data_IF_899598511009
#
_entry.id   IF_899598511009
#
_cell.length_a   1.000
_cell.length_b   1.000
_cell.length_c   1.000
_cell.angle_alpha   90.00
_cell.angle_beta   90.00
_cell.angle_gamma   90.00
#
_symmetry.space_group_name_H-M   'P 1'
#
loop_
_entity.id
_entity.type
_entity.pdbx_description
1 polymer ?
#
# COMPACT_ATOMS: atom_id res chain seq x y z
N UNK A 1 8.69 17.54 -6.88
CA UNK A 1 9.90 17.00 -6.03
C UNK A 1 11.57 17.58 -6.24
N UNK A 2 12.11 17.45 -5.70
CA UNK A 2 13.96 17.98 -6.19
C UNK A 2 14.44 16.99 -6.22
N UNK A 3 15.34 16.63 -7.37
CA UNK A 3 16.51 15.71 -7.17
C UNK A 3 17.76 16.33 -6.63
N UNK A 4 18.93 16.01 -5.59
CA UNK A 4 20.17 16.33 -6.13
C UNK A 4 20.78 15.18 -5.29
N UNK A 5 22.02 14.67 -6.11
CA UNK A 5 22.51 13.22 -6.06
C UNK A 5 21.77 11.85 -5.99
N UNK A 6 20.80 11.69 -6.67
CA UNK A 6 19.81 10.42 -6.73
C UNK A 6 18.87 10.38 -5.68
N UNK A 7 18.92 11.28 -4.96
CA UNK A 7 18.08 11.59 -3.82
C UNK A 7 17.02 12.34 -3.77
N UNK A 8 15.55 11.95 -3.30
CA UNK A 8 14.69 12.63 -3.54
C UNK A 8 14.71 13.86 -2.08
N UNK A 9 14.06 14.97 -2.07
CA UNK A 9 13.89 16.19 -1.53
C UNK A 9 13.02 16.74 -1.59
N UNK A 10 12.61 17.80 -0.52
CA UNK A 10 10.88 18.40 -0.78
C UNK A 10 11.12 18.87 0.85
N UNK A 11 9.99 19.99 0.85
CA UNK A 11 9.81 21.02 2.00
C UNK A 11 9.55 20.05 2.96
N UNK A 12 9.28 21.03 3.74
CA UNK A 12 9.11 20.39 5.33
C UNK A 12 7.47 20.03 5.50
N UNK A 13 7.07 21.24 5.10
CA UNK A 13 5.28 21.10 4.95
C UNK A 13 4.74 20.51 3.81
N UNK A 14 5.73 20.11 2.70
CA UNK A 14 5.11 19.15 1.83
C UNK A 14 4.81 17.62 1.95
N UNK A 15 6.34 17.32 2.96
CA UNK A 15 6.57 15.84 3.50
C UNK A 15 5.37 15.81 4.63
N UNK A 16 4.99 16.63 5.37
CA UNK A 16 3.58 16.26 6.44
C UNK A 16 2.66 16.61 5.47
N UNK A 17 2.35 17.48 4.94
CA UNK A 17 1.34 17.65 4.20
C UNK A 17 1.31 16.27 3.08
N UNK A 18 1.68 15.39 3.32
CA UNK A 18 1.31 14.19 1.61
C UNK A 18 1.63 15.00 0.25
N UNK A 19 2.31 16.20 0.29
CA UNK A 19 2.23 16.84 -1.22
C UNK A 19 3.97 16.72 -1.68
N UNK A 20 4.34 15.97 -1.24
CA UNK A 20 6.27 15.73 -1.65
C UNK A 20 6.02 15.46 -3.37
N UNK A 21 5.76 14.48 -3.34
CA UNK A 21 5.46 14.18 -5.31
C UNK A 21 5.90 15.47 -5.82
N UNK A 22 4.72 16.42 -5.60
CA UNK A 22 4.41 18.03 -6.24
C UNK A 22 5.18 18.85 -5.84
N UNK A 23 6.24 18.99 -4.60
CA UNK A 23 6.73 20.19 -4.30
C UNK A 23 7.67 20.76 -5.47
N UNK A 24 7.42 22.14 -5.37
CA UNK A 24 8.04 22.92 -6.15
C UNK A 24 8.70 24.02 -5.21
N UNK A 25 8.90 24.20 -4.12
CA UNK A 25 9.66 25.44 -3.06
C UNK A 25 11.04 25.25 -3.54
N UNK A 26 11.41 26.37 -4.15
CA UNK A 26 13.11 26.49 -3.52
C UNK A 26 13.09 27.13 -2.60
N UNK A 27 12.20 27.92 -1.75
CA UNK A 27 12.74 29.05 -0.80
C UNK A 27 12.73 28.83 0.33
N UNK A 28 12.42 27.49 0.75
CA UNK A 28 12.11 26.45 2.07
C UNK A 28 13.10 25.77 2.28
N UNK A 29 13.55 25.12 3.43
CA UNK A 29 15.07 23.99 3.57
C UNK A 29 14.09 22.91 3.22
N UNK A 30 14.75 21.95 2.46
CA UNK A 30 14.68 21.04 2.07
C UNK A 30 14.93 20.04 2.40
N UNK A 31 14.82 18.98 2.58
CA UNK A 31 14.95 17.43 3.52
C UNK A 31 14.91 16.54 2.65
N UNK A 32 15.97 15.32 3.03
CA UNK A 32 15.72 14.17 1.95
C UNK A 32 14.73 12.92 2.41
N UNK A 33 14.03 12.61 1.24
CA UNK A 33 12.42 11.90 1.84
C UNK A 33 13.08 10.16 1.81
N UNK A 34 13.39 9.59 3.04
CA UNK A 34 13.69 8.43 2.71
C UNK A 34 12.79 7.66 2.45
N UNK A 35 12.32 6.03 1.74
CA UNK A 35 11.64 5.22 1.29
C UNK A 35 10.65 4.75 2.60
N UNK A 36 9.34 5.84 1.89
CA UNK A 36 7.99 5.50 2.70
C UNK A 36 7.26 4.33 2.32
N UNK A 37 7.13 3.61 3.13
CA UNK A 37 6.52 1.89 3.31
C UNK A 37 6.05 1.57 4.31
N UNK A 38 4.80 0.81 4.66
CA UNK A 38 4.66 0.50 5.92
C UNK A 38 4.72 -1.50 5.24
N UNK A 39 5.56 -1.90 6.75
CA UNK A 39 6.16 -3.15 5.98
C UNK A 39 5.10 -3.91 5.74
N UNK A 40 5.00 -4.94 4.83
CA UNK A 40 4.04 -5.70 4.65
C UNK A 40 3.42 -6.94 5.89
N UNK A 41 2.19 -6.02 6.37
CA UNK A 41 1.43 -6.75 6.80
C UNK A 41 0.98 -8.13 6.89
N UNK A 42 0.77 -8.77 5.68
CA UNK A 42 -0.20 -10.39 5.01
C UNK A 42 1.48 -10.82 4.29
N UNK A 43 1.40 -11.89 4.39
CA UNK A 43 1.78 -13.28 3.97
C UNK A 43 1.89 -13.26 2.53
N UNK A 44 2.74 -13.70 2.14
CA UNK A 44 2.80 -13.73 0.04
C UNK A 44 1.70 -14.76 -0.28
N UNK A 45 1.57 -15.81 0.42
CA UNK A 45 0.29 -16.47 -0.03
C UNK A 45 -1.13 -15.88 0.60
N UNK A 46 -1.27 -15.20 1.07
CA UNK A 46 -2.88 -14.85 0.98
C UNK A 46 -2.78 -13.11 0.52
N UNK A 47 -1.86 -12.78 -0.14
CA UNK A 47 -1.42 -11.58 -1.52
C UNK A 47 -1.79 -12.38 -2.49
N UNK A 48 -1.33 -13.56 -2.97
CA UNK A 48 -2.28 -14.05 -3.68
C UNK A 48 -3.28 -14.30 -4.02
N UNK A 49 -3.98 -14.84 -2.71
CA UNK A 49 -5.42 -15.06 -2.85
C UNK A 49 -6.22 -13.76 -3.34
N UNK A 50 -5.66 -12.70 -3.05
CA UNK A 50 -6.50 -11.20 -3.26
C UNK A 50 -6.42 -11.10 -5.04
N UNK A 51 -5.36 -11.58 -5.43
CA UNK A 51 -4.70 -11.41 -7.17
C UNK A 51 -5.72 -12.07 -7.68
N UNK A 52 -5.35 -13.18 -7.58
CA UNK A 52 -6.25 -14.76 -8.40
C UNK A 52 -7.15 -14.85 -7.83
N UNK A 53 -7.89 -14.77 -7.09
CA UNK A 53 -9.24 -15.50 -6.14
C UNK A 53 -10.22 -14.16 -5.97
N UNK A 54 -9.82 -13.07 -5.78
CA UNK A 54 -10.38 -11.67 -5.54
C UNK A 54 -10.77 -12.16 -4.16
N UNK A 55 -10.11 -12.25 -2.84
CA UNK A 55 -10.75 -13.27 -2.03
C UNK A 55 -9.77 -11.93 -0.87
N UNK A 56 -10.82 -11.00 -0.26
CA UNK A 56 -10.32 -10.02 1.07
C UNK A 56 -10.23 -10.67 2.23
N UNK A 57 -9.36 -11.28 2.52
CA UNK A 57 -9.90 -11.42 4.23
C UNK A 57 -8.56 -11.38 4.61
N UNK A 58 -9.22 -11.23 5.97
CA UNK A 58 -7.44 -10.82 7.19
C UNK A 58 -6.78 -11.81 7.49
N UNK A 59 -5.66 -11.46 7.33
CA UNK A 59 -4.08 -12.76 7.55
C UNK A 59 -4.37 -13.16 8.72
N UNK A 60 -4.75 -14.26 9.12
CA UNK A 60 -4.06 -14.87 10.49
C UNK A 60 -2.93 -15.81 10.79
N UNK A 61 -1.87 -15.95 9.16
CA UNK A 61 -1.23 -16.57 9.26
C UNK A 61 0.25 -16.11 10.16
N UNK A 62 0.02 -16.92 11.37
CA UNK A 62 0.70 -17.27 12.46
C UNK A 62 2.58 -17.40 11.95
N UNK A 63 3.29 -16.53 11.10
CA UNK A 63 4.39 -16.54 10.74
C UNK A 63 5.31 -17.66 10.46
N UNK A 64 4.68 -18.72 9.57
CA UNK A 64 5.03 -19.74 8.61
C UNK A 64 5.17 -19.53 7.21
N UNK A 65 6.59 -19.99 6.97
CA UNK A 65 7.34 -19.99 5.90
C UNK A 65 6.17 -20.80 5.16
N UNK A 66 6.61 -21.05 3.55
CA UNK A 66 5.52 -21.26 2.95
C UNK A 66 5.65 -22.71 2.21
N UNK A 67 4.90 -23.60 3.26
CA UNK A 67 5.14 -25.12 2.86
C UNK A 67 3.83 -25.29 1.95
N UNK A 68 4.74 -26.02 0.66
CA UNK A 68 3.77 -25.77 -0.46
C UNK A 68 2.89 -27.56 0.03
N UNK A 69 2.04 -27.43 0.40
CA UNK A 69 0.95 -28.73 0.45
C UNK A 69 -0.27 -28.05 0.05
N UNK A 70 -0.37 -28.65 -1.03
CA UNK A 70 -2.04 -28.58 -1.62
C UNK A 70 -2.57 -29.48 -0.50
N UNK A 71 -3.95 -28.56 -0.32
CA UNK A 71 -5.17 -29.42 -0.47
C UNK A 71 -6.31 -28.05 1.28
N UNK A 72 -7.41 -28.33 0.58
CA UNK A 72 -8.90 -28.33 1.57
C UNK A 72 -8.99 -27.06 2.15
N UNK A 73 -9.79 -26.67 0.86
CA UNK A 73 -11.47 -26.28 1.15
C UNK A 73 -11.80 -26.01 1.94
N UNK A 74 -12.28 -24.78 2.80
CA UNK A 74 -13.48 -24.46 3.65
C UNK A 74 -13.30 -23.00 3.83
N UNK A 75 -14.50 -22.22 4.16
CA UNK A 75 -14.72 -20.98 4.62
C UNK A 75 -15.29 -20.15 4.26
N UNK A 76 -16.61 -19.63 4.28
CA UNK A 76 -17.80 -19.07 4.73
C UNK A 76 -17.98 -17.48 4.08
N UNK A 77 -18.78 -17.22 3.51
CA UNK A 77 -19.24 -15.94 3.31
C UNK A 77 -18.68 -14.64 4.21
N UNK A 78 -18.20 -13.55 3.35
CA UNK A 78 -18.04 -12.47 3.65
C UNK A 78 -18.90 -11.42 2.76
N UNK A 79 -19.77 -10.86 3.35
CA UNK A 79 -20.45 -9.89 2.56
C UNK A 79 -20.35 -8.98 1.71
N UNK A 80 -20.37 -9.12 0.41
CA UNK A 80 -19.67 -7.77 -0.53
C UNK A 80 -20.66 -6.48 0.03
N UNK A 81 -19.40 -6.30 0.81
CA UNK A 81 -20.42 -4.62 0.85
C UNK A 81 -19.35 -3.25 -0.30
N UNK A 82 -20.78 -3.58 -1.57
CA UNK A 82 -20.37 -2.28 -2.32
C UNK A 82 -20.29 -1.24 -2.57
N UNK A 83 -19.07 -0.55 -2.53
CA UNK A 83 -18.55 0.66 -2.99
C UNK A 83 -18.54 0.82 -4.25
N UNK A 84 -20.07 0.58 -4.61
CA UNK A 84 -20.14 0.67 -6.29
C UNK A 84 -21.02 1.88 -6.37
N UNK A 85 -20.86 3.07 -5.83
CA UNK A 85 -21.11 4.28 -5.38
C UNK A 85 -20.05 5.22 -6.07
N UNK A 86 -19.38 5.28 -7.47
CA UNK A 86 -18.79 5.41 -8.59
C UNK A 86 -19.95 6.75 -8.30
N UNK A 87 -20.40 8.01 -8.51
CA UNK A 87 -20.74 9.21 -8.29
C UNK A 87 -20.27 9.79 -9.82
N UNK A 88 -21.59 9.47 -10.87
CA UNK A 88 -21.84 10.48 -11.74
C UNK A 88 -21.22 12.05 -11.52
N UNK A 89 -19.83 12.81 -12.00
CA UNK A 89 -19.67 13.93 -12.12
C UNK A 89 -19.87 14.24 -13.56
N UNK A 90 -20.97 15.23 -13.39
CA UNK A 90 -20.99 16.21 -15.04
C UNK A 90 -19.83 16.70 -15.00
#
# INVERSE_FOLDING_TARGET
MVFINDKKYSCEACIKGHRSSSCKHTDRPLFEIKKKGRPVTQCEHCRELRKTKQVHVKCLCEGKAPVVEEKAEKGKKGELITCLSMRQVD
#
